data_IF_351018613796
#
_entry.id   IF_351018613796
#
_cell.length_a   1.000
_cell.length_b   1.000
_cell.length_c   1.000
_cell.angle_alpha   90.00
_cell.angle_beta   90.00
_cell.angle_gamma   90.00
#
_symmetry.space_group_name_H-M   'P 1'
#
loop_
_entity.id
_entity.type
_entity.pdbx_description
1 polymer ?
#
# COMPACT_ATOMS: atom_id res chain seq x y z
N UNK A 1 -50.73 -32.39 -175.47
CA UNK A 1 -51.84 -32.87 -175.38
C UNK A 1 -52.40 -30.96 -175.17
N UNK A 2 -53.24 -30.41 -176.36
CA UNK A 2 -53.44 -29.46 -176.50
C UNK A 2 -53.79 -28.45 -175.32
N UNK A 3 -53.25 -27.82 -174.64
CA UNK A 3 -53.98 -27.42 -173.04
C UNK A 3 -55.16 -25.71 -173.69
N UNK A 4 -54.85 -25.70 -174.92
CA UNK A 4 -56.33 -24.45 -175.47
C UNK A 4 -57.67 -25.14 -175.24
N UNK A 5 -57.04 -26.48 -175.36
CA UNK A 5 -58.64 -27.38 -174.76
C UNK A 5 -59.03 -27.56 -173.50
N UNK A 6 -58.05 -27.38 -172.67
CA UNK A 6 -58.13 -27.46 -171.37
C UNK A 6 -58.67 -25.92 -170.75
N UNK A 7 -58.35 -25.17 -171.50
CA UNK A 7 -58.81 -23.41 -170.83
C UNK A 7 -60.53 -23.42 -171.61
N UNK A 8 -60.29 -23.97 -172.90
CA UNK A 8 -61.65 -24.50 -173.25
C UNK A 8 -62.78 -24.92 -172.42
N UNK A 9 -62.18 -26.78 -172.44
CA UNK A 9 -62.98 -26.91 -171.19
C UNK A 9 -63.70 -26.65 -169.66
N UNK A 10 -62.57 -25.68 -169.49
CA UNK A 10 -62.81 -24.81 -168.46
C UNK A 10 -63.91 -23.61 -168.47
N UNK A 11 -64.00 -23.11 -169.41
CA UNK A 11 -64.87 -22.02 -170.13
C UNK A 11 -66.10 -22.91 -170.45
N UNK A 12 -66.29 -24.40 -171.01
CA UNK A 12 -67.19 -24.91 -171.31
C UNK A 12 -68.20 -25.03 -170.37
N UNK A 13 -69.31 -23.94 -170.13
CA UNK A 13 -70.82 -24.08 -169.11
C UNK A 13 -71.04 -25.20 -168.38
N UNK A 14 -70.71 -26.98 -168.39
CA UNK A 14 -71.08 -27.85 -168.08
C UNK A 14 -69.79 -28.24 -166.57
N UNK A 15 -69.03 -27.75 -167.08
CA UNK A 15 -67.95 -27.62 -165.44
C UNK A 15 -67.94 -26.80 -164.86
N UNK A 16 -68.20 -25.36 -165.19
CA UNK A 16 -68.99 -24.57 -164.00
C UNK A 16 -70.10 -24.59 -163.73
N UNK A 17 -70.99 -25.41 -164.07
CA UNK A 17 -72.25 -26.13 -163.89
C UNK A 17 -72.10 -26.79 -162.59
N UNK A 18 -71.03 -28.18 -163.26
CA UNK A 18 -71.01 -28.85 -162.10
C UNK A 18 -70.63 -29.03 -160.79
N UNK A 19 -69.38 -27.74 -161.12
CA UNK A 19 -68.69 -27.22 -159.75
C UNK A 19 -70.12 -26.47 -158.64
N UNK A 20 -70.54 -25.76 -159.52
CA UNK A 20 -71.53 -24.91 -158.75
C UNK A 20 -72.83 -25.59 -158.55
N UNK A 21 -73.10 -26.65 -158.68
CA UNK A 21 -74.03 -27.67 -158.45
C UNK A 21 -73.32 -28.19 -156.85
N UNK A 22 -71.98 -28.79 -157.25
CA UNK A 22 -71.38 -29.41 -156.14
C UNK A 22 -71.60 -28.19 -154.69
N UNK A 23 -71.01 -27.49 -155.00
CA UNK A 23 -70.98 -25.88 -153.95
C UNK A 23 -72.35 -25.55 -153.33
N UNK A 24 -73.34 -25.66 -154.22
CA UNK A 24 -74.59 -25.74 -153.90
C UNK A 24 -75.39 -26.75 -153.13
N UNK A 25 -75.45 -27.87 -153.02
CA UNK A 25 -75.42 -29.50 -152.38
C UNK A 25 -74.41 -29.42 -151.40
N UNK A 26 -73.07 -28.89 -151.27
CA UNK A 26 -72.63 -28.22 -149.49
C UNK A 26 -73.12 -27.64 -149.18
N UNK A 27 -73.26 -26.50 -149.30
CA UNK A 27 -73.87 -24.81 -148.85
C UNK A 27 -75.49 -25.06 -148.24
N UNK A 28 -76.27 -25.78 -149.18
CA UNK A 28 -77.35 -26.29 -148.62
C UNK A 28 -77.87 -27.40 -147.58
N UNK A 29 -76.80 -28.16 -147.89
CA UNK A 29 -77.28 -29.27 -146.69
C UNK A 29 -76.72 -28.91 -145.25
N UNK A 30 -75.81 -28.64 -145.21
CA UNK A 30 -75.40 -27.74 -143.79
C UNK A 30 -76.16 -26.43 -143.11
N UNK A 31 -76.18 -25.74 -143.28
CA UNK A 31 -77.31 -24.38 -143.44
C UNK A 31 -78.85 -24.78 -142.84
N UNK A 32 -79.05 -25.71 -143.91
CA UNK A 32 -80.56 -26.45 -143.34
C UNK A 32 -80.43 -27.26 -142.37
N UNK A 33 -79.74 -28.33 -141.92
CA UNK A 33 -79.55 -28.77 -141.11
C UNK A 33 -79.44 -27.92 -139.43
N UNK A 34 -78.59 -26.43 -139.74
CA UNK A 34 -78.50 -25.89 -138.78
C UNK A 34 -79.46 -24.57 -138.49
N UNK A 35 -80.26 -25.04 -139.45
CA UNK A 35 -82.05 -24.11 -139.43
C UNK A 35 -82.80 -24.59 -138.65
N UNK A 36 -82.97 -25.84 -139.32
CA UNK A 36 -83.84 -27.31 -138.67
C UNK A 36 -83.36 -27.57 -137.06
N UNK A 37 -82.37 -27.47 -136.92
CA UNK A 37 -82.04 -27.60 -135.27
C UNK A 37 -82.02 -26.51 -134.84
N UNK A 38 -81.95 -24.88 -134.83
CA UNK A 38 -82.49 -24.20 -134.28
C UNK A 38 -84.14 -23.93 -134.66
N UNK A 39 -84.68 -24.41 -135.57
CA UNK A 39 -85.80 -24.61 -135.50
C UNK A 39 -86.81 -25.76 -135.05
N UNK A 40 -86.04 -26.05 -134.34
CA UNK A 40 -86.60 -27.38 -133.68
C UNK A 40 -87.16 -27.16 -132.61
N UNK A 41 -88.50 -26.64 -132.91
CA UNK A 41 -88.85 -26.08 -131.43
C UNK A 41 -89.16 -26.96 -130.03
N UNK A 42 -88.26 -28.01 -129.87
CA UNK A 42 -87.55 -28.23 -128.42
C UNK A 42 -86.74 -27.38 -128.05
N UNK A 43 -85.80 -27.02 -128.94
CA UNK A 43 -84.85 -25.89 -128.42
C UNK A 43 -84.80 -24.17 -128.16
N UNK A 44 -85.67 -24.25 -129.07
CA UNK A 44 -86.40 -22.89 -128.61
C UNK A 44 -87.32 -22.90 -127.36
N UNK A 45 -88.32 -23.81 -127.47
CA UNK A 45 -89.07 -24.06 -125.75
C UNK A 45 -88.27 -24.36 -124.66
N UNK A 46 -86.89 -24.85 -124.70
CA UNK A 46 -86.24 -24.49 -123.88
C UNK A 46 -85.60 -23.61 -123.13
N UNK A 47 -85.36 -23.33 -124.27
CA UNK A 47 -84.37 -21.70 -124.10
C UNK A 47 -85.88 -20.43 -123.31
N UNK A 48 -87.00 -21.00 -123.95
CA UNK A 48 -88.03 -20.18 -123.37
C UNK A 48 -88.22 -20.11 -121.74
N UNK A 49 -88.55 -22.05 -121.69
CA UNK A 49 -88.51 -22.36 -120.48
C UNK A 49 -87.51 -21.84 -119.45
N UNK A 50 -86.15 -22.16 -119.82
CA UNK A 50 -85.37 -21.81 -118.92
C UNK A 50 -85.00 -20.41 -118.46
N UNK A 51 -85.13 -19.34 -119.04
CA UNK A 51 -85.48 -17.88 -119.11
C UNK A 51 -86.99 -17.58 -118.23
N UNK A 52 -87.90 -18.15 -118.57
CA UNK A 52 -88.66 -18.05 -117.52
C UNK A 52 -88.59 -18.66 -116.09
N UNK A 53 -88.01 -20.04 -116.18
CA UNK A 53 -87.48 -20.58 -114.73
C UNK A 53 -86.28 -19.35 -113.94
N UNK A 54 -85.38 -18.85 -114.63
CA UNK A 54 -84.65 -17.88 -114.40
C UNK A 54 -85.41 -16.67 -113.86
N UNK A 55 -86.45 -16.26 -114.66
CA UNK A 55 -87.52 -14.91 -114.47
C UNK A 55 -88.21 -15.43 -112.90
N UNK A 56 -88.81 -16.25 -113.17
CA UNK A 56 -89.53 -16.45 -111.65
C UNK A 56 -88.44 -16.89 -110.84
N UNK A 57 -87.14 -17.43 -110.52
CA UNK A 57 -86.67 -17.12 -109.03
C UNK A 57 -86.16 -16.38 -108.66
N UNK A 58 -85.80 -15.20 -110.20
CA UNK A 58 -85.24 -13.48 -109.97
C UNK A 58 -86.55 -13.22 -108.96
N UNK A 59 -87.69 -13.36 -109.44
CA UNK A 59 -89.20 -12.86 -108.98
C UNK A 59 -89.37 -13.55 -107.27
N UNK A 60 -88.94 -14.74 -107.10
CA UNK A 60 -88.93 -15.07 -105.44
C UNK A 60 -87.78 -14.56 -105.03
N UNK A 61 -86.31 -14.73 -105.38
CA UNK A 61 -85.11 -13.93 -104.62
C UNK A 61 -85.72 -12.33 -104.36
N UNK A 62 -86.19 -11.78 -105.17
CA UNK A 62 -86.83 -10.57 -104.55
C UNK A 62 -87.97 -10.30 -103.58
N UNK A 63 -88.46 -11.14 -103.54
CA UNK A 63 -90.07 -11.02 -102.40
C UNK A 63 -89.32 -11.66 -101.06
N UNK A 64 -87.96 -12.53 -100.91
CA UNK A 64 -87.50 -12.94 -99.98
C UNK A 64 -86.70 -11.51 -99.19
N UNK A 65 -87.98 -11.00 -98.07
CA UNK A 65 -87.61 -10.37 -96.75
C UNK A 65 -86.23 -10.77 -95.84
N UNK A 66 -86.24 -12.14 -96.30
CA UNK A 66 -84.90 -12.30 -95.99
C UNK A 66 -83.46 -11.55 -95.73
N UNK A 67 -83.39 -11.17 -97.38
CA UNK A 67 -82.16 -10.24 -98.25
C UNK A 67 -82.65 -8.56 -97.48
N UNK A 68 -83.36 -8.54 -96.94
CA UNK A 68 -83.81 -7.11 -96.33
C UNK A 68 -83.52 -7.07 -94.66
N UNK A 69 -83.96 -8.05 -94.49
CA UNK A 69 -83.67 -8.49 -92.91
C UNK A 69 -82.33 -8.26 -92.57
N UNK A 70 -81.55 -8.94 -93.63
CA UNK A 70 -80.17 -9.02 -92.77
C UNK A 70 -79.65 -7.47 -92.93
N UNK A 71 -79.76 -6.66 -94.14
CA UNK A 71 -79.56 -5.37 -94.05
C UNK A 71 -80.07 -4.29 -93.04
N UNK A 72 -80.97 -4.80 -92.46
CA UNK A 72 -81.83 -3.60 -90.80
C UNK A 72 -80.83 -4.33 -89.78
N UNK A 73 -80.68 -5.75 -89.40
CA UNK A 73 -79.69 -6.12 -88.92
C UNK A 73 -78.28 -5.70 -88.73
N UNK A 74 -77.60 -5.47 -89.76
CA UNK A 74 -76.33 -5.19 -89.83
C UNK A 74 -76.33 -3.31 -89.28
N UNK A 75 -77.45 -2.68 -89.65
CA UNK A 75 -77.78 -1.34 -89.40
C UNK A 75 -77.84 -0.89 -87.85
N UNK A 76 -78.73 -2.33 -87.27
CA UNK A 76 -78.82 -2.22 -85.96
C UNK A 76 -77.38 -2.50 -85.35
N UNK A 77 -76.61 -3.89 -86.17
CA UNK A 77 -75.67 -3.99 -85.19
C UNK A 77 -74.22 -2.80 -85.42
N UNK A 78 -74.41 -2.01 -86.48
CA UNK A 78 -73.27 -1.10 -86.43
C UNK A 78 -73.68 0.35 -85.67
N UNK A 79 -75.12 0.82 -85.38
CA UNK A 79 -75.76 1.42 -84.23
C UNK A 79 -75.39 0.86 -82.80
N UNK A 80 -75.65 -0.29 -82.31
CA UNK A 80 -74.69 -0.81 -81.25
C UNK A 80 -73.37 -0.86 -80.84
N UNK A 81 -72.66 -1.28 -81.70
CA UNK A 81 -71.48 -0.67 -82.10
C UNK A 81 -71.11 0.65 -81.66
N UNK A 82 -71.35 1.75 -82.57
CA UNK A 82 -71.57 2.71 -82.13
C UNK A 82 -71.56 3.51 -81.00
N UNK A 83 -73.25 3.20 -79.75
CA UNK A 83 -72.99 2.98 -79.05
C UNK A 83 -72.15 2.56 -77.52
N UNK A 84 -71.64 1.12 -78.06
CA UNK A 84 -70.74 1.10 -77.26
C UNK A 84 -69.21 1.27 -77.01
N UNK A 85 -68.83 2.09 -78.30
CA UNK A 85 -67.97 2.85 -78.93
C UNK A 85 -68.33 4.34 -78.08
N UNK A 86 -69.33 4.97 -78.24
CA UNK A 86 -69.25 6.50 -77.38
C UNK A 86 -69.36 5.78 -75.70
N UNK A 87 -69.68 5.06 -75.53
CA UNK A 87 -70.62 4.60 -73.51
C UNK A 87 -68.49 4.27 -73.03
N UNK A 88 -67.51 3.69 -74.14
CA UNK A 88 -66.29 3.68 -73.72
C UNK A 88 -65.44 4.85 -73.75
N UNK A 89 -65.69 6.13 -74.40
CA UNK A 89 -65.20 6.98 -74.38
C UNK A 89 -65.43 7.59 -73.14
N UNK A 90 -67.11 7.81 -72.66
CA UNK A 90 -67.35 8.18 -71.59
C UNK A 90 -66.60 7.56 -70.62
N UNK A 91 -66.59 6.62 -69.97
CA UNK A 91 -65.72 5.64 -68.95
C UNK A 91 -64.53 5.80 -69.06
N UNK A 92 -63.53 6.08 -70.19
CA UNK A 92 -62.19 6.79 -70.27
C UNK A 92 -62.02 7.80 -69.30
N UNK A 93 -62.62 9.05 -69.71
CA UNK A 93 -62.69 9.67 -69.58
C UNK A 93 -63.29 10.01 -67.65
N UNK A 94 -64.08 8.85 -66.94
CA UNK A 94 -64.75 8.67 -65.83
C UNK A 94 -63.39 7.83 -64.95
N UNK A 95 -62.58 7.42 -65.49
CA UNK A 95 -61.71 6.71 -65.79
C UNK A 95 -60.34 7.42 -65.17
N UNK A 96 -60.10 8.65 -66.12
CA UNK A 96 -59.24 9.65 -65.82
C UNK A 96 -59.31 11.04 -64.40
N UNK A 97 -60.72 11.27 -64.20
CA UNK A 97 -60.83 11.99 -63.51
C UNK A 97 -60.72 11.63 -61.92
N UNK A 98 -61.22 9.98 -62.27
CA UNK A 98 -60.98 9.16 -60.73
C UNK A 98 -60.07 8.95 -60.82
N UNK A 99 -58.66 8.45 -61.34
CA UNK A 99 -57.49 9.19 -61.17
C UNK A 99 -57.00 10.21 -60.56
N UNK A 100 -57.53 11.52 -61.24
CA UNK A 100 -56.79 12.65 -61.23
C UNK A 100 -57.43 12.80 -59.02
N UNK A 101 -58.65 12.64 -59.16
CA UNK A 101 -59.15 12.63 -57.67
C UNK A 101 -58.25 11.77 -56.55
N UNK A 102 -58.40 10.41 -56.75
CA UNK A 102 -57.96 9.77 -55.72
C UNK A 102 -55.86 10.41 -55.77
N UNK A 103 -55.46 10.99 -57.23
CA UNK A 103 -54.30 11.50 -56.52
C UNK A 103 -54.19 12.79 -55.85
N UNK A 104 -55.14 13.73 -56.03
CA UNK A 104 -55.31 14.60 -55.07
C UNK A 104 -55.42 14.71 -53.52
N UNK A 105 -56.28 13.66 -53.64
CA UNK A 105 -56.89 13.05 -52.33
C UNK A 105 -55.18 12.46 -51.22
N UNK A 106 -54.69 11.45 -52.12
CA UNK A 106 -53.50 11.17 -51.89
C UNK A 106 -52.29 12.19 -51.40
N UNK A 107 -51.92 13.03 -51.90
CA UNK A 107 -51.39 14.27 -51.90
C UNK A 107 -51.98 15.01 -50.75
N UNK A 108 -53.57 15.39 -50.12
CA UNK A 108 -54.17 15.83 -49.13
C UNK A 108 -53.64 15.09 -48.59
N UNK A 109 -53.67 14.03 -47.96
CA UNK A 109 -53.50 12.85 -47.29
C UNK A 109 -51.87 13.11 -46.55
N UNK A 110 -51.07 13.16 -46.92
CA UNK A 110 -49.67 13.40 -47.25
C UNK A 110 -49.31 14.22 -46.70
N UNK A 111 -49.60 15.55 -47.18
CA UNK A 111 -49.90 16.85 -46.60
C UNK A 111 -50.30 16.71 -45.34
N UNK A 112 -51.64 16.63 -45.27
CA UNK A 112 -51.93 16.65 -43.67
C UNK A 112 -51.12 15.67 -42.38
N UNK A 113 -50.49 14.68 -43.24
CA UNK A 113 -49.83 13.70 -42.37
C UNK A 113 -48.28 14.74 -41.82
N UNK A 114 -47.81 15.23 -42.88
CA UNK A 114 -46.65 16.30 -42.57
C UNK A 114 -47.03 17.24 -41.63
N UNK A 115 -48.24 17.75 -41.56
CA UNK A 115 -48.64 18.57 -40.83
C UNK A 115 -48.64 18.39 -39.41
N UNK A 116 -49.72 17.06 -39.07
CA UNK A 116 -49.57 16.41 -37.43
C UNK A 116 -48.07 15.98 -37.24
N UNK A 117 -47.55 15.07 -37.99
CA UNK A 117 -46.24 14.84 -37.52
C UNK A 117 -45.41 16.52 -36.77
N UNK A 118 -45.38 17.59 -37.73
CA UNK A 118 -44.88 18.78 -37.00
C UNK A 118 -45.15 19.54 -35.71
N UNK A 119 -47.01 19.44 -36.06
CA UNK A 119 -46.91 19.84 -34.67
C UNK A 119 -47.23 18.77 -33.31
N UNK A 120 -47.12 17.44 -33.54
CA UNK A 120 -46.80 16.07 -32.54
C UNK A 120 -45.40 16.64 -31.95
N UNK A 121 -44.71 16.72 -32.67
CA UNK A 121 -43.48 17.54 -32.30
C UNK A 121 -43.13 18.15 -31.48
N UNK A 122 -43.62 19.87 -32.19
CA UNK A 122 -43.61 21.01 -31.54
C UNK A 122 -43.86 20.76 -29.76
N UNK A 123 -45.51 19.81 -29.89
CA UNK A 123 -45.94 19.57 -28.85
C UNK A 123 -45.09 18.93 -27.59
N UNK A 124 -44.29 17.69 -28.23
CA UNK A 124 -43.68 16.66 -27.23
C UNK A 124 -42.89 17.49 -26.99
N UNK A 125 -41.58 17.98 -27.86
CA UNK A 125 -40.59 19.43 -27.57
C UNK A 125 -41.07 20.21 -26.12
N UNK A 126 -42.04 20.74 -26.12
CA UNK A 126 -42.61 21.73 -25.23
C UNK A 126 -43.06 20.97 -24.34
N UNK A 127 -43.58 19.72 -24.22
CA UNK A 127 -43.86 19.29 -23.24
C UNK A 127 -42.79 18.98 -22.37
N UNK A 128 -41.53 18.44 -23.05
CA UNK A 128 -40.29 17.52 -22.74
C UNK A 128 -39.46 19.17 -22.09
N UNK A 129 -39.53 19.91 -22.34
CA UNK A 129 -38.75 21.59 -21.87
C UNK A 129 -39.93 21.83 -20.35
N UNK A 130 -41.05 21.51 -20.48
CA UNK A 130 -41.88 21.59 -19.59
C UNK A 130 -41.73 20.90 -18.30
N UNK A 131 -41.58 19.79 -18.67
CA UNK A 131 -41.02 19.35 -17.56
C UNK A 131 -40.20 19.11 -16.67
N UNK A 132 -38.95 19.12 -17.84
CA UNK A 132 -37.72 19.38 -17.49
C UNK A 132 -37.44 20.40 -16.35
N UNK A 133 -37.63 21.34 -16.97
CA UNK A 133 -38.45 22.55 -15.82
C UNK A 133 -39.04 22.42 -14.46
N UNK A 134 -40.01 21.70 -14.52
CA UNK A 134 -40.53 21.55 -13.02
C UNK A 134 -39.95 20.09 -12.16
N UNK A 135 -38.87 19.72 -13.04
CA UNK A 135 -38.34 18.70 -11.91
C UNK A 135 -36.73 19.32 -11.57
N UNK A 136 -36.52 19.72 -12.47
CA UNK A 136 -35.48 21.09 -11.72
C UNK A 136 -35.87 21.74 -10.62
N UNK A 137 -36.87 22.43 -11.12
CA UNK A 137 -37.34 23.26 -9.94
C UNK A 137 -37.91 22.42 -8.57
N UNK A 138 -38.53 21.35 -8.75
CA UNK A 138 -38.73 20.38 -7.30
C UNK A 138 -37.49 19.77 -6.73
N UNK A 139 -36.56 19.59 -7.60
CA UNK A 139 -35.24 18.88 -7.26
C UNK A 139 -34.24 19.83 -6.42
N UNK A 140 -34.42 21.31 -6.90
CA UNK A 140 -33.65 22.68 -6.24
C UNK A 140 -34.25 22.88 -4.48
N UNK A 141 -35.62 22.88 -4.71
CA UNK A 141 -36.36 22.65 -3.40
C UNK A 141 -36.31 22.07 -2.72
N UNK A 142 -36.04 20.87 -3.15
CA UNK A 142 -36.06 19.71 -2.31
C UNK A 142 -34.63 19.87 -1.37
N UNK A 143 -33.68 20.00 -2.68
CA UNK A 143 -32.45 20.00 -2.20
C UNK A 143 -32.23 21.31 -1.16
N UNK A 144 -32.63 22.49 -1.41
CA UNK A 144 -33.07 23.54 -0.26
C UNK A 144 -33.25 23.33 1.25
N UNK A 145 -34.41 22.38 0.89
CA UNK A 145 -35.18 22.06 2.13
C UNK A 145 -34.22 21.28 3.04
N UNK A 146 -33.64 19.98 2.58
CA UNK A 146 -32.72 19.05 3.28
C UNK A 146 -31.24 19.77 3.90
N UNK A 147 -30.91 21.22 3.01
CA UNK A 147 -30.15 21.16 3.26
C UNK A 147 -30.21 22.40 4.80
N UNK A 148 -31.16 23.34 4.87
CA UNK A 148 -32.06 23.75 6.04
C UNK A 148 -32.20 23.07 7.31
N UNK A 149 -33.25 21.69 6.95
CA UNK A 149 -33.24 20.55 7.91
C UNK A 149 -32.17 20.04 8.60
N UNK A 150 -30.60 19.99 7.71
CA UNK A 150 -29.55 19.17 8.42
C UNK A 150 -28.74 19.92 8.91
N UNK A 151 -28.82 21.70 8.52
CA UNK A 151 -28.10 22.69 9.49
C UNK A 151 -28.45 22.86 10.69
N UNK A 152 -30.20 22.73 10.52
CA UNK A 152 -30.84 22.75 12.10
C UNK A 152 -30.76 21.69 12.87
N UNK A 153 -30.76 20.30 12.40
CA UNK A 153 -30.02 19.53 13.44
C UNK A 153 -28.74 19.67 13.57
N UNK A 154 -28.01 19.93 12.99
CA UNK A 154 -26.59 20.19 13.46
C UNK A 154 -26.33 21.13 14.68
N UNK A 155 -27.41 22.37 14.25
CA UNK A 155 -27.24 23.05 15.45
C UNK A 155 -27.37 22.72 16.73
N UNK A 156 -28.82 21.63 16.27
CA UNK A 156 -29.77 21.41 17.75
C UNK A 156 -28.52 20.72 18.72
N UNK A 157 -28.05 19.83 17.89
CA UNK A 157 -27.03 19.05 18.53
C UNK A 157 -25.74 19.48 19.23
N UNK A 158 -25.48 20.45 18.47
CA UNK A 158 -23.83 21.65 19.02
C UNK A 158 -24.77 22.01 20.11
N UNK A 159 -26.28 22.44 20.49
CA UNK A 159 -26.42 22.97 21.54
C UNK A 159 -26.76 22.38 22.77
N UNK A 160 -27.32 21.01 22.51
CA UNK A 160 -27.54 19.85 23.35
C UNK A 160 -26.50 19.47 23.99
N UNK A 161 -25.12 19.41 23.37
CA UNK A 161 -24.24 18.73 23.62
C UNK A 161 -23.02 19.27 24.28
N UNK A 162 -23.20 20.96 24.15
CA UNK A 162 -21.85 21.65 24.25
C UNK A 162 -22.25 21.66 26.19
N UNK A 163 -23.45 22.19 26.34
CA UNK A 163 -23.14 22.54 27.60
C UNK A 163 -22.98 20.82 28.74
N UNK A 164 -23.81 19.90 28.41
CA UNK A 164 -23.17 18.68 29.10
C UNK A 164 -21.62 18.33 28.78
N UNK A 165 -21.29 18.56 27.59
CA UNK A 165 -19.30 18.55 28.10
C UNK A 165 -18.74 19.69 28.97
N UNK A 166 -19.12 20.95 28.88
CA UNK A 166 -19.02 21.79 29.86
C UNK A 166 -19.25 21.42 30.96
N UNK A 167 -20.42 21.05 31.57
CA UNK A 167 -20.77 20.79 32.93
C UNK A 167 -20.11 18.94 33.35
N UNK A 168 -19.16 18.38 32.53
CA UNK A 168 -18.61 16.87 33.12
C UNK A 168 -17.08 17.30 32.86
N UNK A 169 -16.61 18.87 32.23
CA UNK A 169 -15.34 19.08 32.24
C UNK A 169 -15.46 20.07 34.33
N UNK A 170 -16.62 21.01 33.98
CA UNK A 170 -16.65 21.54 35.44
C UNK A 170 -16.98 20.52 37.11
N UNK A 171 -17.13 19.54 37.03
CA UNK A 171 -17.39 18.33 37.83
C UNK A 171 -16.21 17.61 37.94
N UNK A 172 -15.32 17.31 37.41
CA UNK A 172 -14.46 16.51 37.06
C UNK A 172 -13.45 17.59 37.49
N UNK A 173 -12.97 18.73 37.23
CA UNK A 173 -12.30 19.87 37.76
C UNK A 173 -12.54 20.08 39.07
N UNK A 174 -13.80 20.32 40.04
CA UNK A 174 -14.07 20.18 40.58
C UNK A 174 -13.35 18.89 41.82
N UNK A 175 -14.23 17.53 41.33
CA UNK A 175 -13.97 16.74 42.42
C UNK A 175 -11.90 16.77 42.08
N UNK A 176 -11.29 16.80 41.28
CA UNK A 176 -9.74 16.87 40.99
C UNK A 176 -9.06 17.62 42.08
N UNK A 177 -9.86 18.72 42.39
CA UNK A 177 -9.18 19.95 43.17
C UNK A 177 -9.49 19.50 44.50
N UNK A 178 -10.73 19.50 44.73
CA UNK A 178 -11.19 18.16 46.35
C UNK A 178 -9.86 16.95 46.69
N UNK A 179 -10.36 16.41 45.75
CA UNK A 179 -8.86 15.48 46.14
C UNK A 179 -7.59 16.19 46.12
N UNK A 180 -7.33 16.60 45.37
CA UNK A 180 -6.00 17.37 45.14
C UNK A 180 -5.61 17.94 46.81
N UNK A 181 -6.92 19.01 47.65
CA UNK A 181 -6.93 19.71 48.81
C UNK A 181 -6.54 18.29 49.74
N UNK A 182 -7.29 17.54 49.56
CA UNK A 182 -7.64 16.43 50.88
C UNK A 182 -6.27 15.69 50.88
N UNK A 183 -5.46 15.26 49.86
CA UNK A 183 -4.20 14.71 49.35
C UNK A 183 -2.89 15.63 50.09
N UNK A 184 -3.12 17.37 49.98
CA UNK A 184 -2.16 18.04 50.32
C UNK A 184 -2.26 18.34 52.08
N UNK A 185 -3.58 18.00 52.51
CA UNK A 185 -3.70 18.03 53.73
C UNK A 185 -3.07 17.01 54.43
N UNK A 186 -3.45 15.81 53.82
CA UNK A 186 -3.10 14.63 54.92
C UNK A 186 -1.57 14.87 54.83
N UNK A 187 -0.86 15.18 53.64
CA UNK A 187 0.88 15.11 53.58
C UNK A 187 1.38 15.86 54.35
N UNK A 188 0.31 17.57 54.22
CA UNK A 188 1.00 18.15 56.04
C UNK A 188 0.84 17.62 57.18
N UNK A 189 -0.19 17.14 57.52
CA UNK A 189 -0.27 16.37 58.97
C UNK A 189 0.56 15.39 59.15
N UNK A 190 0.75 14.21 57.87
CA UNK A 190 2.19 13.54 58.15
C UNK A 190 3.70 13.99 58.37
N UNK A 191 4.11 15.59 57.44
CA UNK A 191 5.13 16.06 57.61
C UNK A 191 5.10 16.44 58.83
N UNK A 192 3.92 17.28 59.49
CA UNK A 192 4.36 17.49 60.45
C UNK A 192 4.06 16.93 62.01
N UNK A 193 3.34 15.49 61.81
CA UNK A 193 4.06 14.47 62.36
C UNK A 193 4.96 13.81 62.89
N UNK A 194 5.89 13.47 61.36
CA UNK A 194 7.57 13.52 61.30
C UNK A 194 8.17 14.65 61.95
N UNK A 195 8.12 15.69 61.70
CA UNK A 195 9.25 16.80 62.20
C UNK A 195 9.36 16.87 63.90
N UNK A 196 7.56 16.65 64.54
CA UNK A 196 7.37 16.49 65.70
C UNK A 196 8.16 15.21 66.25
N UNK A 197 8.24 14.49 65.53
CA UNK A 197 8.94 13.16 66.41
C UNK A 197 10.33 13.28 65.88
N UNK A 198 10.53 14.12 65.25
CA UNK A 198 12.20 13.68 64.63
C UNK A 198 12.74 15.08 65.80
N UNK A 199 11.63 16.29 66.39
CA UNK A 199 12.39 17.00 66.90
C UNK A 199 12.15 16.57 68.35
N UNK A 200 11.38 15.24 68.83
CA UNK A 200 11.61 14.43 69.97
C UNK A 200 13.09 13.66 70.16
N UNK A 201 12.99 13.05 68.95
CA UNK A 201 14.17 12.16 68.64
C UNK A 201 15.84 12.89 68.97
N UNK A 202 15.54 14.09 68.30
CA UNK A 202 17.16 15.26 68.37
C UNK A 202 16.73 15.13 70.35
N UNK A 203 16.07 16.22 70.82
CA UNK A 203 16.05 16.40 72.26
C UNK A 203 16.04 15.18 72.81
N UNK A 204 16.25 14.04 72.86
CA UNK A 204 16.69 12.30 73.46
C UNK A 204 18.20 12.07 72.73
N UNK A 205 18.58 12.66 71.77
CA UNK A 205 20.03 12.70 71.69
C UNK A 205 21.19 13.53 72.02
N UNK A 206 20.08 14.84 72.89
CA UNK A 206 20.87 16.17 73.17
C UNK A 206 21.42 16.04 74.50
N UNK A 207 19.81 14.59 75.42
CA UNK A 207 20.00 14.43 76.43
C UNK A 207 21.32 13.56 77.31
N UNK A 208 21.18 12.43 75.86
CA UNK A 208 22.26 11.38 75.53
C UNK A 208 23.47 12.07 75.87
N UNK A 209 23.86 12.91 74.76
CA UNK A 209 24.85 13.61 74.49
C UNK A 209 25.42 14.54 75.64
N UNK A 210 24.53 14.98 76.54
CA UNK A 210 24.71 15.71 77.89
C UNK A 210 25.26 14.40 78.60
N UNK A 211 24.34 13.28 78.78
CA UNK A 211 24.92 11.90 79.89
C UNK A 211 26.25 11.70 79.06
N UNK A 212 26.33 11.96 77.90
CA UNK A 212 27.69 11.66 77.31
C UNK A 212 29.18 12.39 77.87
N UNK A 213 29.09 13.93 78.16
CA UNK A 213 29.59 14.83 78.28
C UNK A 213 29.80 14.55 79.91
N UNK A 214 29.07 13.72 80.66
CA UNK A 214 28.92 13.66 82.22
C UNK A 214 29.14 12.48 82.51
N UNK A 215 30.12 11.38 81.42
CA UNK A 215 30.54 10.16 81.63
C UNK A 215 32.08 10.54 81.20
N UNK A 216 32.98 9.65 82.06
CA UNK A 216 34.35 10.03 81.71
C UNK A 216 34.90 9.45 79.93
N UNK A 217 34.75 10.45 79.39
CA UNK A 217 35.30 9.68 77.91
C UNK A 217 37.54 10.43 77.67
N UNK A 218 37.55 9.50 77.22
CA UNK A 218 39.08 9.27 76.71
C UNK A 218 39.31 10.75 76.42
N UNK A 219 40.26 11.68 76.71
CA UNK A 219 41.38 12.85 76.89
C UNK A 219 42.51 11.86 76.83
N UNK A 220 43.24 12.28 75.52
CA UNK A 220 44.83 11.88 76.09
C UNK A 220 45.09 11.21 74.99
N UNK A 221 45.02 11.58 73.55
CA UNK A 221 46.27 11.09 72.44
C UNK A 221 46.61 12.76 72.00
N UNK A 222 47.75 12.83 72.50
CA UNK A 222 48.11 14.02 72.12
C UNK A 222 49.03 13.78 70.80
N UNK A 223 48.49 14.07 69.47
CA UNK A 223 48.94 13.49 68.14
C UNK A 223 50.50 14.74 67.28
N UNK A 224 51.51 14.85 67.49
CA UNK A 224 52.08 15.57 66.51
C UNK A 224 52.08 15.28 65.26
N UNK A 225 51.14 15.82 63.86
CA UNK A 225 51.83 15.19 62.90
C UNK A 225 53.26 15.41 62.26
N UNK A 226 54.26 14.68 61.48
CA UNK A 226 55.34 14.94 61.28
C UNK A 226 55.88 15.15 59.86
N UNK A 227 54.58 14.58 59.64
CA UNK A 227 55.05 14.99 57.45
C UNK A 227 53.55 14.27 56.51
N UNK A 228 53.65 14.98 55.33
CA UNK A 228 53.15 14.18 54.00
C UNK A 228 53.92 13.86 53.06
N UNK A 229 53.88 12.40 52.51
CA UNK A 229 54.79 11.88 51.54
C UNK A 229 54.28 11.62 50.35
N UNK A 230 53.79 12.83 49.54
CA UNK A 230 52.95 12.56 48.34
C UNK A 230 54.15 12.62 46.86
N UNK A 231 54.42 11.64 46.02
CA UNK A 231 55.70 11.28 45.20
C UNK A 231 54.51 10.27 44.35
N UNK A 232 54.51 10.40 42.58
CA UNK A 232 53.97 8.98 41.96
C UNK A 232 54.90 9.34 41.05
N UNK A 233 56.22 8.80 41.34
CA UNK A 233 57.02 8.24 40.21
C UNK A 233 56.49 6.62 39.63
N UNK A 234 56.18 6.91 38.45
CA UNK A 234 55.39 5.12 37.83
C UNK A 234 56.74 4.50 37.65
N UNK A 235 57.34 3.62 38.09
CA UNK A 235 57.97 2.36 37.54
C UNK A 235 57.47 0.98 37.59
N UNK A 236 57.96 0.03 36.50
CA UNK A 236 57.98 -1.21 36.73
C UNK A 236 58.69 -1.97 37.83
N UNK A 237 57.87 -2.59 38.50
CA UNK A 237 58.84 -3.34 39.37
C UNK A 237 58.95 -4.96 38.97
N UNK A 238 59.52 -5.76 38.77
CA UNK A 238 59.13 -7.09 38.46
C UNK A 238 59.72 -7.86 39.38
N UNK A 239 59.31 -7.98 40.38
CA UNK A 239 59.73 -8.95 41.65
C UNK A 239 60.06 -10.24 41.32
N UNK A 240 61.19 -10.90 40.56
CA UNK A 240 61.31 -12.18 40.33
C UNK A 240 61.89 -12.92 41.82
N UNK A 241 61.91 -12.61 42.98
CA UNK A 241 62.65 -13.07 44.37
C UNK A 241 61.14 -13.43 45.73
N UNK A 242 61.84 -14.78 46.10
CA UNK A 242 60.79 -14.73 47.02
C UNK A 242 60.64 -14.22 48.38
N UNK A 243 62.16 -13.14 48.33
CA UNK A 243 62.62 -11.74 49.64
C UNK A 243 61.80 -11.09 48.85
N UNK A 244 61.67 -10.19 49.96
CA UNK A 244 61.11 -9.15 50.54
C UNK A 244 62.28 -7.81 49.39
N UNK A 245 61.91 -7.01 48.44
CA UNK A 245 62.68 -6.34 47.90
C UNK A 245 61.94 -4.98 48.06
N UNK A 246 62.79 -3.80 48.34
CA UNK A 246 62.63 -2.29 48.57
C UNK A 246 61.73 -1.82 47.02
N UNK A 247 60.85 -0.92 47.27
CA UNK A 247 60.27 -0.46 46.41
C UNK A 247 60.62 0.85 46.27
N UNK A 248 60.33 1.53 47.75
CA UNK A 248 61.13 2.99 47.71
C UNK A 248 60.54 3.16 49.39
N UNK A 249 61.69 4.20 49.54
CA UNK A 249 61.57 4.43 51.20
C UNK A 249 60.72 5.74 50.87
N UNK A 250 60.45 6.35 52.31
CA UNK A 250 59.81 7.73 52.20
C UNK A 250 60.58 8.73 52.49
N UNK A 251 60.91 9.35 51.66
CA UNK A 251 62.42 10.61 51.68
C UNK A 251 61.65 11.62 52.45
N UNK A 252 62.50 12.00 53.08
CA UNK A 252 62.18 13.14 54.31
C UNK A 252 61.45 13.23 55.61
N UNK A 253 61.02 11.99 55.59
CA UNK A 253 59.86 11.87 56.99
C UNK A 253 61.63 10.27 57.35
N UNK A 254 61.67 11.19 58.87
CA UNK A 254 62.92 10.31 59.73
C UNK A 254 62.14 10.07 61.30
N UNK A 255 62.07 9.13 61.66
CA UNK A 255 61.14 8.68 62.86
C UNK A 255 62.62 8.61 63.95
N UNK A 256 62.40 8.76 65.25
CA UNK A 256 63.20 8.56 66.32
C UNK A 256 63.17 7.70 66.69
N UNK A 257 64.02 7.23 68.00
CA UNK A 257 63.60 5.08 68.54
C UNK A 257 62.75 5.65 69.59
N UNK A 258 62.12 4.86 70.20
CA UNK A 258 61.28 4.16 71.15
C UNK A 258 60.46 5.45 71.39
N UNK A 259 59.60 5.46 70.53
CA UNK A 259 58.65 6.55 69.91
C UNK A 259 57.53 5.81 69.05
N UNK A 260 56.09 6.14 69.58
CA UNK A 260 54.94 5.66 68.46
C UNK A 260 54.57 6.47 67.84
N UNK A 261 53.81 5.76 66.62
CA UNK A 261 53.40 6.74 65.62
C UNK A 261 52.36 5.74 64.95
N UNK A 262 51.45 6.64 64.04
CA UNK A 262 50.59 6.48 63.17
C UNK A 262 51.09 6.43 61.65
N UNK A 263 50.92 5.73 60.91
CA UNK A 263 51.17 5.68 59.63
C UNK A 263 49.70 5.61 58.94
N UNK A 264 49.70 6.47 58.34
CA UNK A 264 48.31 5.99 57.09
C UNK A 264 48.86 6.03 55.89
N UNK A 265 49.01 5.07 55.43
CA UNK A 265 49.38 4.77 54.00
C UNK A 265 48.61 4.18 52.74
N UNK A 266 48.80 4.67 51.52
CA UNK A 266 47.86 4.35 50.62
C UNK A 266 49.15 4.14 49.21
N UNK A 267 48.78 3.14 48.37
CA UNK A 267 49.62 2.75 47.21
C UNK A 267 48.66 2.68 46.07
N UNK A 268 48.44 2.91 44.89
CA UNK A 268 47.30 2.22 43.63
C UNK A 268 48.36 1.47 43.26
N UNK A 269 48.23 -0.02 42.83
CA UNK A 269 49.19 -0.84 41.54
C UNK A 269 48.22 -1.61 40.97
N UNK A 270 49.51 -1.40 39.88
CA UNK A 270 48.35 -2.35 38.79
C UNK A 270 49.07 -3.84 38.82
N UNK A 271 48.77 -4.94 38.70
CA UNK A 271 49.25 -6.29 38.66
C UNK A 271 47.98 -6.49 37.49
N UNK A 272 49.47 -6.95 36.25
CA UNK A 272 49.05 -8.02 35.25
C UNK A 272 49.11 -9.28 35.66
N UNK A 273 48.28 -9.94 35.68
CA UNK A 273 47.83 -11.39 35.93
C UNK A 273 46.75 -11.81 34.77
N UNK A 274 47.70 -13.50 34.79
CA UNK A 274 46.94 -14.47 33.62
C UNK A 274 45.98 -15.23 34.80
N UNK A 275 45.20 -15.09 35.65
CA UNK A 275 44.38 -15.73 36.79
C UNK A 275 44.90 -15.87 37.85
N UNK A 276 43.76 -17.14 38.45
CA UNK A 276 44.12 -17.63 39.73
C UNK A 276 45.82 -18.17 40.05
N UNK A 277 46.27 -18.90 38.94
CA UNK A 277 47.29 -19.18 38.66
C UNK A 277 48.87 -18.26 37.68
N UNK A 278 48.76 -17.29 38.13
CA UNK A 278 49.74 -16.73 37.32
C UNK A 278 50.82 -16.29 38.83
N UNK A 279 51.73 -16.19 37.98
CA UNK A 279 52.93 -15.96 38.72
C UNK A 279 53.49 -14.32 39.23
N UNK A 280 52.45 -13.60 38.91
CA UNK A 280 52.34 -12.43 39.11
C UNK A 280 51.62 -11.60 40.66
N UNK A 281 51.00 -12.16 40.97
CA UNK A 281 50.66 -12.35 42.38
C UNK A 281 51.95 -11.65 43.49
N UNK A 282 52.06 -11.14 44.47
CA UNK A 282 52.86 -10.88 45.39
C UNK A 282 52.18 -10.43 46.70
N UNK A 283 52.88 -10.16 47.49
CA UNK A 283 52.75 -9.44 48.92
C UNK A 283 53.47 -7.99 48.96
N UNK A 284 52.93 -7.25 49.67
CA UNK A 284 53.18 -5.82 50.81
C UNK A 284 53.51 -5.94 51.78
N UNK A 285 54.41 -4.90 52.01
CA UNK A 285 54.09 -4.51 53.48
C UNK A 285 55.33 -3.31 53.80
N UNK A 286 54.70 -2.79 54.56
CA UNK A 286 55.97 -1.44 55.22
C UNK A 286 56.55 -1.84 56.36
N UNK A 287 58.37 -1.81 56.26
CA UNK A 287 58.72 -1.73 57.03
C UNK A 287 59.82 -0.42 57.92
N UNK A 288 60.04 -0.42 58.60
CA UNK A 288 60.69 0.65 59.16
C UNK A 288 62.18 0.16 58.43
N UNK A 289 62.95 0.80 58.14
CA UNK A 289 64.38 0.60 57.89
C UNK A 289 65.13 1.54 58.36
N UNK A 290 66.62 1.16 58.68
CA UNK A 290 67.97 1.63 59.98
C UNK A 290 69.04 1.00 59.19
N UNK A 291 70.08 1.60 58.90
CA UNK A 291 71.23 1.11 58.56
C UNK A 291 70.92 -0.51 57.62
N UNK A 292 71.50 -1.65 58.00
CA UNK A 292 71.15 -2.70 57.04
C UNK A 292 69.62 -3.61 57.55
N UNK A 293 69.08 -2.99 58.64
CA UNK A 293 67.97 -3.83 58.55
C UNK A 293 66.61 -3.42 58.33
N UNK A 294 65.92 -4.28 58.93
CA UNK A 294 64.04 -3.88 58.31
C UNK A 294 63.38 -4.66 59.17
N UNK A 295 62.24 -3.84 60.09
CA UNK A 295 61.56 -4.17 60.85
C UNK A 295 60.25 -3.76 59.76
N UNK A 296 59.14 -5.09 60.12
CA UNK A 296 58.28 -4.96 59.45
C UNK A 296 57.11 -4.69 60.63
N UNK A 297 56.07 -3.67 59.79
CA UNK A 297 55.17 -3.45 60.51
C UNK A 297 53.95 -4.14 59.96
N UNK A 298 53.83 -5.19 60.94
CA UNK A 298 53.38 -6.22 60.88
C UNK A 298 51.39 -5.86 60.45
N UNK A 299 50.63 -4.90 60.81
CA UNK A 299 49.51 -4.50 60.54
C UNK A 299 49.38 -3.52 58.99
N UNK A 300 50.39 -3.80 58.69
CA UNK A 300 50.53 -3.18 56.82
C UNK A 300 50.73 -4.47 56.01
N UNK A 301 51.11 -5.32 56.90
CA UNK A 301 51.01 -6.60 55.72
C UNK A 301 49.98 -7.33 54.67
N UNK A 302 49.55 -6.73 53.53
CA UNK A 302 48.86 -6.94 52.31
C UNK A 302 49.25 -8.04 51.26
N UNK A 303 48.38 -8.83 50.41
CA UNK A 303 48.35 -9.77 49.66
C UNK A 303 48.02 -9.00 48.19
N UNK A 304 48.42 -9.02 46.89
CA UNK A 304 47.93 -8.59 46.12
C UNK A 304 47.20 -10.08 45.61
N UNK A 305 46.31 -10.28 45.75
CA UNK A 305 45.32 -11.82 45.56
C UNK A 305 44.05 -11.34 44.17
N UNK A 306 43.90 -11.96 43.28
CA UNK A 306 42.69 -12.54 42.55
C UNK A 306 41.97 -13.87 41.94
N UNK A 307 40.74 -13.85 41.71
CA UNK A 307 40.53 -14.38 41.26
C UNK A 307 40.23 -14.37 39.44
N UNK A 308 40.15 -13.36 39.08
CA UNK A 308 39.72 -13.08 37.86
C UNK A 308 41.00 -13.91 36.74
N UNK A 309 39.94 -14.38 36.07
CA UNK A 309 40.38 -15.67 35.03
C UNK A 309 40.94 -15.27 33.66
N UNK A 310 41.25 -14.21 33.62
CA UNK A 310 41.88 -13.89 31.81
C UNK A 310 43.45 -13.93 31.48
N UNK A 311 44.25 -14.66 30.62
CA UNK A 311 44.95 -14.49 30.14
C UNK A 311 45.04 -12.60 30.37
N UNK A 312 46.24 -12.12 30.39
CA UNK A 312 46.86 -10.40 30.59
C UNK A 312 45.33 -9.77 31.08
N UNK A 313 45.33 -9.89 32.00
CA UNK A 313 43.80 -9.61 32.81
C UNK A 313 44.86 -8.22 33.76
N UNK A 314 43.95 -6.88 34.08
CA UNK A 314 45.02 -6.40 34.49
C UNK A 314 43.99 -6.01 35.89
N UNK A 315 44.77 -6.25 36.99
CA UNK A 315 44.10 -5.61 38.39
C UNK A 315 44.59 -4.08 39.15
N UNK A 316 43.82 -3.64 38.98
CA UNK A 316 43.98 -2.10 39.65
C UNK A 316 43.53 -2.38 41.08
N UNK A 317 44.36 -2.21 41.93
CA UNK A 317 44.00 -2.15 43.32
C UNK A 317 45.22 -1.14 44.28
N UNK A 318 44.63 -1.33 45.44
CA UNK A 318 45.37 0.11 46.27
C UNK A 318 45.91 -0.87 47.35
N UNK A 319 46.96 -0.52 47.82
CA UNK A 319 47.47 -0.79 49.30
C UNK A 319 47.01 0.03 50.14
N UNK A 320 46.49 -0.46 51.57
CA UNK A 320 46.16 0.84 52.57
C UNK A 320 46.25 -0.07 53.60
N UNK A 321 46.98 1.28 54.55
CA UNK A 321 47.54 0.65 55.84
C UNK A 321 47.07 2.14 56.32
N UNK A 322 46.41 1.98 57.70
CA UNK A 322 46.26 2.91 58.42
C UNK A 322 46.47 1.78 60.20
N UNK A 323 47.92 2.23 60.29
CA UNK A 323 48.61 1.17 61.40
C UNK A 323 49.76 2.23 62.30
N UNK A 324 49.23 1.80 63.95
CA UNK A 324 50.24 2.39 64.81
C UNK A 324 51.40 1.29 65.18
N UNK A 325 52.38 1.81 64.89
CA UNK A 325 53.43 1.31 65.51
C UNK A 325 54.76 1.71 66.66
N UNK A 326 55.42 1.12 67.06
CA UNK A 326 56.39 1.72 67.83
C UNK A 326 57.65 1.65 67.63
N UNK A 327 58.35 2.31 67.78
CA UNK A 327 59.93 2.49 67.18
C UNK A 327 60.64 1.30 68.20
N UNK A 328 61.99 0.83 67.55
CA UNK A 328 62.96 0.07 68.53
C UNK A 328 63.58 1.41 68.88
N UNK A 329 64.24 0.65 70.28
CA UNK A 329 65.51 1.44 71.02
C UNK A 329 66.74 1.79 70.51
N UNK A 330 67.37 0.96 69.75
CA UNK A 330 68.55 0.61 69.37
C UNK A 330 68.91 1.05 68.17
N UNK A 331 68.26 1.78 67.35
CA UNK A 331 68.14 2.48 66.19
C UNK A 331 67.90 3.77 66.13
N UNK A 332 69.08 4.90 66.17
CA UNK A 332 68.07 6.48 65.31
C UNK A 332 67.94 6.96 64.16
N UNK A 333 67.13 7.35 63.48
CA UNK A 333 66.42 7.81 62.23
C UNK A 333 65.98 6.37 61.33
N UNK A 334 65.00 6.10 62.23
CA UNK A 334 64.11 5.35 60.70
C UNK A 334 63.70 5.98 60.08
N UNK A 335 63.68 5.03 58.92
CA UNK A 335 62.55 5.84 57.85
C UNK A 335 61.42 4.67 57.21
N UNK A 336 60.36 4.76 56.61
CA UNK A 336 59.52 3.91 56.32
C UNK A 336 59.85 3.81 54.69
N UNK A 337 60.01 2.13 54.48
CA UNK A 337 59.96 2.07 53.48
C UNK A 337 58.67 0.92 52.86
N UNK A 338 58.31 0.72 51.58
CA UNK A 338 57.63 -0.52 51.20
C UNK A 338 58.55 -1.24 50.66
N UNK A 339 58.26 -2.53 50.88
CA UNK A 339 58.50 -3.64 50.51
C UNK A 339 57.62 -4.95 49.54
N UNK A 340 58.34 -5.48 49.00
CA UNK A 340 57.12 -6.33 48.27
C UNK A 340 57.95 -7.57 47.30
N UNK A 341 57.36 -8.66 47.45
CA UNK A 341 58.12 -10.27 47.04
C UNK A 341 57.09 -10.90 46.08
N UNK A 342 57.77 -11.67 44.88
CA UNK A 342 57.01 -12.53 44.31
C UNK A 342 56.66 -13.31 45.40
N UNK A 343 55.38 -14.41 45.28
CA UNK A 343 55.18 -15.42 46.21
C UNK A 343 54.78 -16.66 45.01
N UNK A 344 55.42 -17.84 45.69
CA UNK A 344 56.27 -19.15 45.16
C UNK A 344 54.52 -19.79 44.45
N UNK A 345 54.93 -20.43 43.13
CA UNK A 345 54.26 -21.47 42.17
C UNK A 345 53.57 -22.51 43.35
N UNK A 346 52.51 -22.06 42.77
CA UNK A 346 51.01 -23.32 43.27
C UNK A 346 50.17 -23.01 44.45
N UNK A 347 48.70 -23.17 43.53
CA UNK A 347 47.97 -24.37 44.95
C UNK A 347 47.31 -24.14 46.28
N UNK A 348 46.34 -24.43 46.60
CA UNK A 348 44.56 -24.44 45.84
C UNK A 348 44.21 -24.19 47.44
N UNK A 349 42.54 -23.54 46.76
CA UNK A 349 41.46 -24.24 47.47
C UNK A 349 41.37 -24.87 49.14
N UNK A 350 40.39 -24.02 50.34
CA UNK A 350 39.32 -23.66 50.01
C UNK A 350 38.77 -22.59 50.58
N UNK A 351 37.80 -22.16 50.50
CA UNK A 351 36.72 -21.56 51.49
C UNK A 351 37.29 -22.13 52.82
N UNK A 352 37.65 -21.06 54.02
CA UNK A 352 37.94 -22.01 55.03
C UNK A 352 39.27 -22.63 55.69
N UNK A 353 40.12 -22.17 55.71
CA UNK A 353 41.28 -22.91 56.25
C UNK A 353 41.88 -22.22 57.55
N UNK A 354 41.89 -23.01 58.63
CA UNK A 354 42.28 -22.82 59.81
C UNK A 354 43.58 -22.22 60.39
N UNK A 355 44.30 -22.07 59.27
CA UNK A 355 45.70 -22.00 59.19
C UNK A 355 46.08 -20.13 59.51
N UNK A 356 46.37 -20.09 60.53
CA UNK A 356 46.33 -18.53 61.03
C UNK A 356 48.06 -18.59 60.36
N UNK A 357 48.95 -18.70 60.36
CA UNK A 357 50.44 -19.01 60.19
C UNK A 357 50.66 -18.14 59.41
N UNK A 358 49.89 -17.71 57.99
CA UNK A 358 50.49 -16.53 57.54
C UNK A 358 50.33 -15.26 57.68
N UNK A 359 49.84 -14.60 59.25
CA UNK A 359 49.10 -13.86 59.43
C UNK A 359 49.55 -13.50 60.61
N UNK A 360 50.32 -14.64 60.87
CA UNK A 360 50.93 -14.99 62.65
C UNK A 360 52.66 -13.82 61.79
N UNK A 361 52.75 -13.25 63.36
CA UNK A 361 53.63 -12.21 63.52
C UNK A 361 55.27 -13.01 63.33
N UNK A 362 55.21 -14.33 63.90
CA UNK A 362 56.22 -15.09 63.61
C UNK A 362 56.79 -15.21 61.87
N UNK A 363 55.72 -14.85 61.18
CA UNK A 363 56.29 -15.22 59.29
C UNK A 363 56.65 -13.85 58.88
N UNK A 364 55.89 -13.01 59.24
CA UNK A 364 57.38 -11.85 59.16
C UNK A 364 58.08 -11.47 59.49
N UNK A 365 58.47 -11.84 61.18
CA UNK A 365 59.62 -12.07 61.72
C UNK A 365 60.95 -12.63 61.59
N UNK A 366 60.59 -14.09 60.24
CA UNK A 366 61.23 -14.71 60.04
C UNK A 366 61.31 -14.81 58.41
N UNK A 367 61.26 -13.72 57.84
CA UNK A 367 60.75 -13.17 56.59
C UNK A 367 62.45 -13.12 55.99
N UNK A 368 62.91 -13.04 54.94
CA UNK A 368 64.06 -12.68 54.38
C UNK A 368 63.51 -11.57 52.93
N UNK A 369 64.56 -10.41 53.81
CA UNK A 369 64.06 -9.27 52.97
C UNK A 369 66.05 -9.07 52.04
N UNK A 370 65.92 -9.05 50.80
CA UNK A 370 67.12 -8.96 50.31
C UNK A 370 68.22 -7.95 50.61
N UNK A 371 69.37 -8.21 51.23
CA UNK A 371 70.62 -7.54 51.71
C UNK A 371 70.41 -7.15 52.93
N UNK A 372 69.31 -7.36 53.34
CA UNK A 372 68.70 -6.91 55.20
C UNK A 372 68.69 -8.11 55.98
N UNK A 373 68.98 -7.58 57.42
CA UNK A 373 68.54 -8.69 57.94
C UNK A 373 67.15 -8.04 58.86
N UNK A 374 66.44 -9.04 59.37
CA UNK A 374 64.98 -8.87 59.57
C UNK A 374 64.83 -9.08 61.32
N UNK A 375 64.35 -7.28 61.96
CA UNK A 375 64.40 -7.58 63.40
C UNK A 375 62.92 -7.51 63.43
N UNK A 376 62.39 -7.89 64.60
CA UNK A 376 60.75 -7.44 64.95
C UNK A 376 60.86 -6.39 65.28
N UNK A 377 59.36 -5.84 65.36
CA UNK A 377 59.25 -4.59 65.93
C UNK A 377 58.27 -4.95 67.13
N UNK A 378 58.03 -3.90 68.41
CA UNK A 378 57.50 -4.47 69.58
C UNK A 378 55.89 -4.59 68.90
N UNK A 379 55.21 -5.38 69.71
CA UNK A 379 53.86 -5.70 69.43
C UNK A 379 52.27 -5.03 70.23
N UNK A 380 52.59 -3.72 70.87
CA UNK A 380 51.88 -3.06 71.14
C UNK A 380 50.53 -2.59 70.66
N UNK A 381 50.56 -2.37 69.11
CA UNK A 381 49.73 -2.19 68.44
C UNK A 381 49.13 -3.32 67.06
N UNK A 382 47.96 -4.29 67.41
CA UNK A 382 47.58 -5.04 66.64
C UNK A 382 46.20 -4.88 66.40
N UNK A 383 46.11 -4.73 64.93
CA UNK A 383 44.43 -4.49 64.72
C UNK A 383 43.73 -5.33 63.31
N UNK A 384 42.80 -5.99 63.33
CA UNK A 384 42.23 -6.53 62.23
C UNK A 384 41.02 -5.73 61.54
N UNK A 385 41.15 -4.96 60.47
CA UNK A 385 40.73 -4.75 59.44
C UNK A 385 40.88 -3.36 58.76
N UNK A 386 40.65 -2.99 57.53
CA UNK A 386 39.61 -1.77 56.86
C UNK A 386 40.04 -1.31 55.70
N UNK A 387 39.14 -1.29 54.13
CA UNK A 387 39.74 -0.78 53.33
C UNK A 387 39.63 1.14 53.42
N UNK A 388 39.58 2.06 52.47
CA UNK A 388 38.94 3.15 51.38
C UNK A 388 39.90 3.87 50.95
N UNK A 389 40.15 4.48 50.07
CA UNK A 389 40.70 5.12 48.47
C UNK A 389 41.70 6.09 48.74
N UNK A 390 42.38 6.59 47.86
CA UNK A 390 43.59 7.52 47.19
C UNK A 390 45.33 7.24 47.96
N UNK A 391 46.04 8.32 47.22
CA UNK A 391 47.60 7.64 46.95
C UNK A 391 48.48 8.55 48.17
N UNK A 392 48.24 8.33 49.25
CA UNK A 392 49.55 9.65 50.30
C UNK A 392 49.69 8.50 51.13
N UNK A 393 51.00 9.30 52.20
CA UNK A 393 51.22 9.05 53.32
C UNK A 393 51.14 9.85 54.32
N UNK A 394 50.53 10.09 55.34
CA UNK A 394 50.33 10.66 56.73
C UNK A 394 50.74 9.76 57.65
N UNK A 395 51.85 10.88 58.90
CA UNK A 395 52.87 10.04 59.90
C UNK A 395 52.50 11.47 60.69
N UNK A 396 52.02 10.29 61.76
CA UNK A 396 51.73 11.35 63.10
C UNK A 396 52.47 10.58 64.56
N UNK A 397 54.08 11.30 65.50
CA UNK A 397 53.99 10.88 66.38
C UNK A 397 52.86 11.30 67.05
N UNK A 398 52.42 10.09 68.31
CA UNK A 398 51.90 9.81 69.45
C UNK A 398 52.83 10.21 70.76
N UNK A 399 52.29 11.61 71.31
CA UNK A 399 52.81 11.86 72.76
C UNK A 399 52.75 11.15 73.83
N UNK A 400 53.14 10.83 74.07
CA UNK A 400 53.21 9.94 75.57
C UNK A 400 52.66 11.27 76.72
#
# INVERSE_FOLDING_TARGET
MDLRNLENALNNGDFKEQVYSSLEGIYQIDLKNLENALNNGNFKEQVYSSLEGVYEISKVLNQLDLLKNFSDHDLEIIAKVQAMKNALAGYEVSEQELKAKINALANSLEAKKQELEALLNIELQSARASETQKLNEAGNELKTQLIAELTQAKDNLTQALKPQIQSVGSSETQKLNEAGNELKTQLIAELTQVKNNLALELEKLKANTQNLLNTPRIQGVNLKFLGIYVYGRQSFFKNESDEFMELFEFANIVLENNKSYIVQFSMPYEVSTNGLYSESMGEMVLCLKANNKAYPIINSFYQNKTALLGSGSKIIGTYRVNSPFKTQSDEANYKIAVFARKHKDLWINVNYTSNTGGFETSFLNNARFANLTTQSIPKDYNNDWVFYKHSQALVYEILE
#
